data_IF_602342631284
#
_entry.id   IF_602342631284
#
_cell.length_a   1.000
_cell.length_b   1.000
_cell.length_c   1.000
_cell.angle_alpha   90.00
_cell.angle_beta   90.00
_cell.angle_gamma   90.00
#
_symmetry.space_group_name_H-M   'P 1'
#
loop_
_entity.id
_entity.type
_entity.pdbx_description
1 polymer ?
#
# COMPACT_ATOMS: atom_id res chain seq x y z
N UNK A 1 13.54 -16.07 16.64
CA UNK A 1 11.95 -16.06 16.26
C UNK A 1 11.88 -15.19 14.62
N UNK A 2 11.47 -15.92 14.03
CA UNK A 2 11.09 -14.95 12.85
C UNK A 2 10.30 -13.96 13.87
N UNK A 3 10.28 -12.47 13.73
CA UNK A 3 9.53 -11.57 14.19
C UNK A 3 8.36 -11.42 12.97
N UNK A 4 7.09 -12.16 13.13
CA UNK A 4 6.21 -12.12 12.40
C UNK A 4 5.52 -10.60 12.97
N UNK A 5 5.32 -9.69 11.52
CA UNK A 5 5.22 -8.21 11.86
C UNK A 5 3.35 -8.25 12.48
N UNK A 6 3.22 -7.49 13.65
CA UNK A 6 2.32 -7.00 14.12
C UNK A 6 1.18 -6.21 12.60
N UNK A 7 -0.14 -6.77 13.06
CA UNK A 7 -0.91 -6.22 12.18
C UNK A 7 -0.88 -4.88 11.82
N UNK A 8 -0.92 -3.91 12.64
CA UNK A 8 0.00 -2.68 12.93
C UNK A 8 1.15 -2.30 12.27
N UNK A 9 2.29 -3.16 12.38
CA UNK A 9 3.15 -3.11 11.78
C UNK A 9 2.87 -3.48 10.51
N UNK A 10 1.88 -4.58 9.95
CA UNK A 10 1.80 -4.72 8.53
C UNK A 10 1.32 -3.32 7.71
N UNK A 11 0.26 -2.98 8.52
CA UNK A 11 -1.00 -1.83 7.76
C UNK A 11 -0.05 -0.76 7.59
N UNK A 12 0.89 -0.44 8.92
CA UNK A 12 2.26 0.28 8.60
C UNK A 12 2.93 0.50 7.11
N UNK A 13 2.87 -0.67 6.35
CA UNK A 13 3.66 -0.64 4.91
C UNK A 13 2.58 0.22 4.21
N UNK A 14 1.53 0.29 4.18
CA UNK A 14 0.98 1.20 3.59
C UNK A 14 1.53 2.96 3.08
N UNK A 15 1.36 2.86 2.08
CA UNK A 15 2.35 4.70 1.51
C UNK A 15 1.34 5.59 2.37
N UNK A 16 2.52 6.80 2.49
CA UNK A 16 2.05 7.62 3.62
C UNK A 16 2.28 9.02 2.84
N UNK A 17 2.33 9.01 1.25
CA UNK A 17 2.01 10.15 0.33
C UNK A 17 0.54 11.03 -0.29
N UNK A 18 0.99 11.69 0.27
CA UNK A 18 -0.62 12.56 0.17
C UNK A 18 -0.35 12.57 -1.47
N UNK A 19 -2.07 12.34 -2.21
CA UNK A 19 -2.03 12.58 -3.31
C UNK A 19 -1.64 13.25 -4.32
N UNK A 20 -1.27 14.49 -3.74
CA UNK A 20 -0.26 15.37 -4.68
C UNK A 20 0.98 15.07 -4.76
N UNK A 21 1.61 14.55 -3.83
CA UNK A 21 2.80 13.96 -3.99
C UNK A 21 3.46 12.90 -5.12
N UNK A 22 1.99 12.07 -4.61
CA UNK A 22 1.89 10.72 -5.25
C UNK A 22 1.72 11.51 -6.44
N UNK A 23 1.27 12.03 -7.35
CA UNK A 23 0.84 12.41 -8.65
C UNK A 23 2.42 13.47 -9.12
N UNK A 24 3.22 14.01 -8.31
CA UNK A 24 4.73 14.33 -8.91
C UNK A 24 5.26 13.70 -8.54
N UNK A 25 5.25 12.44 -8.07
CA UNK A 25 6.19 11.00 -8.46
C UNK A 25 5.83 10.48 -9.67
N UNK A 26 4.62 10.65 -10.12
CA UNK A 26 4.19 9.95 -11.28
C UNK A 26 3.51 7.88 -10.46
N UNK A 27 3.52 8.12 -8.89
CA UNK A 27 2.80 6.79 -8.62
C UNK A 27 1.50 7.07 -8.07
N UNK A 28 0.67 6.07 -8.02
CA UNK A 28 -0.12 6.02 -7.64
C UNK A 28 -0.81 6.52 -5.96
N UNK A 29 -1.40 7.49 -6.28
CA UNK A 29 -1.75 8.22 -5.30
C UNK A 29 -2.66 7.24 -4.07
N UNK A 30 -3.05 6.30 -5.00
CA UNK A 30 -4.54 4.88 -3.36
C UNK A 30 -3.17 4.27 -2.62
N UNK A 31 -2.42 3.34 -3.28
CA UNK A 31 -0.87 2.46 -3.07
C UNK A 31 0.28 3.45 -2.70
N UNK A 32 0.42 4.89 -3.13
CA UNK A 32 1.73 4.84 -2.64
C UNK A 32 2.57 4.33 -3.27
N UNK A 33 2.58 3.97 -4.65
CA UNK A 33 3.59 3.55 -5.38
C UNK A 33 3.71 1.58 -5.65
N UNK A 34 3.10 1.10 -4.03
CA UNK A 34 3.45 0.01 -3.95
C UNK A 34 2.55 -1.19 -4.86
N UNK A 35 1.40 -0.96 -5.60
CA UNK A 35 0.94 -2.07 -6.31
C UNK A 35 -0.19 -2.65 -5.50
N UNK A 36 0.09 -2.52 -4.62
CA UNK A 36 -1.20 -2.43 -2.97
C UNK A 36 -0.94 -2.50 -2.37
N UNK A 37 -2.42 -2.76 -1.33
CA UNK A 37 -2.32 -2.17 0.25
C UNK A 37 -2.32 -3.20 1.31
N UNK A 38 -1.43 -2.97 2.49
CA UNK A 38 -1.67 -4.12 3.18
C UNK A 38 -2.85 -3.92 4.20
N UNK A 39 -3.60 -5.09 4.58
CA UNK A 39 -4.78 -4.94 5.25
C UNK A 39 -4.31 -6.07 6.57
N UNK A 40 -4.60 -5.97 7.95
CA UNK A 40 -4.61 -7.03 8.88
C UNK A 40 -5.49 -7.05 9.69
N UNK A 41 -6.28 -8.03 9.92
CA UNK A 41 -7.58 -8.50 10.65
C UNK A 41 -7.96 -9.27 11.46
N UNK A 42 -7.52 -9.48 12.67
CA UNK A 42 -7.94 -9.91 14.07
C UNK A 42 -6.55 -11.04 13.62
N UNK A 43 -4.97 -10.76 13.39
CA UNK A 43 -3.91 -11.95 13.25
C UNK A 43 -4.35 -12.02 12.00
N UNK A 44 -4.67 -12.10 11.15
CA UNK A 44 -5.04 -12.21 9.47
C UNK A 44 -4.55 -11.33 8.43
N UNK A 45 -3.36 -11.60 8.57
CA UNK A 45 -2.79 -10.19 7.22
C UNK A 45 -3.10 -10.59 5.69
N UNK A 46 -3.37 -9.57 5.10
CA UNK A 46 -3.59 -9.67 3.60
C UNK A 46 -3.08 -8.85 3.15
N UNK A 47 -2.54 -9.04 1.63
CA UNK A 47 -2.37 -8.03 0.84
C UNK A 47 -3.06 -7.95 -0.26
N UNK A 48 -3.62 -6.93 -0.74
CA UNK A 48 -4.96 -6.60 -1.77
C UNK A 48 -4.27 -5.73 -2.70
N UNK A 49 -4.60 -6.19 -4.07
CA UNK A 49 -3.99 -5.28 -5.01
C UNK A 49 -4.32 -4.15 -5.14
N UNK A 50 -4.17 -3.33 -5.26
CA UNK A 50 -4.69 -2.13 -5.38
C UNK A 50 -5.48 -1.66 -6.51
N UNK A 51 -6.49 -1.16 -6.44
CA UNK A 51 -7.48 -1.10 -7.57
C UNK A 51 -7.75 -0.37 -8.61
N UNK A 52 -6.85 1.13 -8.13
CA UNK A 52 -6.81 1.94 -9.10
C UNK A 52 -5.71 2.16 -10.14
N UNK A 53 -4.64 1.44 -9.16
CA UNK A 53 -3.46 1.41 -10.36
C UNK A 53 -3.22 -0.21 -10.79
N UNK A 54 -4.54 -1.38 -10.43
CA UNK A 54 -4.14 -2.83 -11.02
C UNK A 54 -2.99 -3.49 -10.60
N UNK A 55 -2.44 -2.91 -9.50
CA UNK A 55 -0.97 -3.82 -8.90
C UNK A 55 0.51 -2.73 -9.93
N UNK A 56 0.36 -2.02 -10.84
CA UNK A 56 1.64 -1.78 -11.63
C UNK A 56 2.27 -0.32 -10.48
N UNK A 57 1.41 -0.12 -9.40
CA UNK A 57 2.05 1.19 -9.03
C UNK A 57 1.77 2.17 -9.52
N UNK A 58 1.86 2.65 -10.71
CA UNK A 58 1.63 3.88 -11.39
C UNK A 58 0.41 4.61 -11.41
N UNK A 59 0.66 6.22 -11.49
CA UNK A 59 -0.30 7.24 -11.72
C UNK A 59 -0.90 6.65 -12.86
N UNK A 60 -1.95 6.64 -12.37
CA UNK A 60 -3.15 6.26 -13.92
C UNK A 60 -3.67 7.87 -14.31
N UNK A 61 -3.53 8.46 -15.45
CA UNK A 61 -4.29 9.70 -16.01
C UNK A 61 -5.67 9.42 -15.98
#
# INVERSE_FOLDING_TARGET
MPQTMTDQEWEAQNGSLSPEQARAQGLCWHCSGKGANYTAFGGVQRTVRCPECRGDGEARR
#
